data_IF_413743622870
#
_entry.id   IF_413743622870
#
_cell.length_a   1.000
_cell.length_b   1.000
_cell.length_c   1.000
_cell.angle_alpha   90.00
_cell.angle_beta   90.00
_cell.angle_gamma   90.00
#
_symmetry.space_group_name_H-M   'P 1'
#
loop_
_entity.id
_entity.type
_entity.pdbx_description
1 polymer ?
#
# COMPACT_ATOMS: atom_id res chain seq x y z
N UNK A 1 -11.86 19.18 -7.70
CA UNK A 1 -11.44 18.03 -8.98
C UNK A 1 -9.85 18.01 -8.84
N UNK A 2 -9.52 16.47 -8.34
CA UNK A 2 -8.17 16.25 -8.41
C UNK A 2 -7.48 16.61 -10.15
N UNK A 3 -6.22 17.17 -9.80
CA UNK A 3 -5.65 17.56 -11.18
C UNK A 3 -4.75 16.61 -11.63
N UNK A 4 -4.63 16.08 -13.25
CA UNK A 4 -3.80 14.61 -13.74
C UNK A 4 -2.71 14.79 -12.83
N UNK A 5 -2.10 15.65 -12.44
CA UNK A 5 -0.51 15.25 -11.63
C UNK A 5 -0.91 14.63 -10.56
N UNK A 6 -2.11 15.19 -9.98
CA UNK A 6 -2.03 15.00 -8.02
C UNK A 6 -2.74 13.26 -8.24
N UNK A 7 -3.75 12.81 -9.56
CA UNK A 7 -4.19 11.29 -9.63
C UNK A 7 -2.75 10.75 -9.97
N UNK A 8 -1.73 11.04 -10.91
CA UNK A 8 -0.33 10.27 -11.14
C UNK A 8 0.42 10.09 -9.75
N UNK A 9 0.81 11.48 -9.38
CA UNK A 9 1.05 10.83 -7.92
C UNK A 9 0.59 9.92 -6.83
N UNK A 10 -0.74 10.12 -6.77
CA UNK A 10 -1.48 9.17 -6.17
C UNK A 10 -1.45 7.42 -6.70
N UNK A 11 -1.66 7.13 -7.97
CA UNK A 11 -1.13 6.55 -8.30
C UNK A 11 -0.25 5.35 -8.38
N UNK A 12 0.99 6.67 -7.88
CA UNK A 12 2.71 6.49 -7.92
C UNK A 12 2.80 5.88 -6.82
N UNK A 13 2.28 6.45 -5.25
CA UNK A 13 2.67 6.04 -3.80
C UNK A 13 1.47 4.67 -3.74
N UNK A 14 0.38 4.29 -4.36
CA UNK A 14 -0.55 3.29 -4.40
C UNK A 14 0.73 1.92 -4.90
N UNK A 15 1.06 2.02 -6.29
CA UNK A 15 1.48 1.54 -7.02
C UNK A 15 2.83 0.67 -5.50
N UNK A 16 3.67 1.49 -5.00
CA UNK A 16 4.58 1.89 -4.72
C UNK A 16 4.16 0.78 -2.82
N UNK A 17 3.27 1.28 -2.40
CA UNK A 17 2.35 0.64 -1.30
C UNK A 17 2.34 -0.74 -1.43
N UNK A 18 1.86 -0.91 -2.87
CA UNK A 18 0.95 -2.38 -3.11
C UNK A 18 2.13 -3.31 -3.24
N UNK A 19 3.28 -2.58 -3.93
CA UNK A 19 4.29 -3.54 -4.48
C UNK A 19 5.22 -3.90 -2.84
N UNK A 20 5.12 -3.05 -2.17
CA UNK A 20 6.04 -3.40 -0.21
C UNK A 20 4.84 -4.25 0.20
N UNK A 21 3.90 -4.13 0.43
CA UNK A 21 2.67 -4.81 1.14
C UNK A 21 2.63 -6.31 0.06
N UNK A 22 2.80 -6.16 -0.89
CA UNK A 22 2.71 -7.63 -1.77
C UNK A 22 3.88 -8.24 -1.52
N UNK A 23 5.01 -7.24 -1.39
CA UNK A 23 6.11 -8.20 -1.11
C UNK A 23 6.32 -8.70 0.02
N UNK A 24 5.66 -8.13 1.20
CA UNK A 24 5.92 -8.61 2.80
C UNK A 24 4.68 -9.57 2.88
N UNK A 25 3.87 -9.37 2.15
CA UNK A 25 2.96 -10.49 2.64
C UNK A 25 3.16 -11.64 1.69
N UNK A 26 3.81 -11.85 0.45
CA UNK A 26 4.37 -13.20 -0.46
C UNK A 26 5.18 -13.28 1.06
N UNK A 27 6.29 -12.82 1.27
CA UNK A 27 6.94 -13.29 2.43
C UNK A 27 6.47 -13.69 3.70
N UNK A 28 5.13 -13.02 3.97
CA UNK A 28 4.59 -13.88 5.35
C UNK A 28 3.54 -14.75 5.32
N UNK A 29 3.38 -14.85 3.89
CA UNK A 29 2.78 -16.54 3.55
C UNK A 29 3.61 -17.48 3.31
N UNK A 30 5.09 -17.15 2.64
CA UNK A 30 5.54 -18.33 2.43
C UNK A 30 6.56 -19.17 4.19
N UNK A 31 6.58 -18.09 5.10
CA UNK A 31 6.84 -18.29 6.32
C UNK A 31 5.83 -19.05 7.60
N UNK A 32 4.49 -17.77 7.08
CA UNK A 32 3.86 -18.81 8.50
C UNK A 32 1.82 -19.08 7.83
N UNK A 33 1.74 -19.13 6.55
CA UNK A 33 -0.03 -19.36 6.01
C UNK A 33 0.33 -19.78 4.64
N UNK A 34 -0.97 -19.87 3.93
CA UNK A 34 -1.03 -20.42 2.40
C UNK A 34 -0.77 -19.10 1.58
N UNK A 35 0.33 -19.11 1.04
CA UNK A 35 0.72 -17.85 0.17
C UNK A 35 -0.43 -17.16 -0.57
N UNK A 36 -1.47 -17.42 -0.98
CA UNK A 36 -2.55 -16.77 -1.44
C UNK A 36 -2.87 -15.86 -0.38
N UNK A 37 -3.01 -16.32 0.85
CA UNK A 37 -3.72 -15.86 2.02
C UNK A 37 -2.98 -14.71 2.61
N UNK A 38 -1.45 -15.33 2.76
CA UNK A 38 -0.62 -13.69 2.74
C UNK A 38 -0.14 -12.69 1.49
N UNK A 39 -0.44 -13.21 0.25
CA UNK A 39 -0.65 -12.13 -0.82
C UNK A 39 -1.51 -11.07 -0.66
N UNK A 40 -2.82 -11.36 -0.22
CA UNK A 40 -4.09 -11.07 0.28
C UNK A 40 -3.80 -9.96 1.31
N UNK A 41 -3.46 -10.47 2.27
CA UNK A 41 -3.19 -9.57 3.46
C UNK A 41 -2.13 -8.69 3.37
N UNK A 42 -1.37 -9.10 2.60
CA UNK A 42 -0.01 -7.85 2.26
C UNK A 42 -0.84 -7.03 1.60
N UNK A 43 -1.21 -6.92 0.34
CA UNK A 43 -2.15 -5.95 -0.57
C UNK A 43 -2.66 -5.23 0.12
N UNK A 44 -3.69 -5.97 1.17
CA UNK A 44 -4.57 -5.20 1.71
C UNK A 44 -3.75 -4.25 2.75
N UNK A 45 -3.29 -5.03 3.38
CA UNK A 45 -2.32 -3.87 4.51
C UNK A 45 -1.64 -3.09 3.43
N UNK A 46 -0.50 -3.49 2.92
CA UNK A 46 -0.07 -2.56 2.23
C UNK A 46 -1.18 -1.38 1.62
N UNK A 47 -2.12 -1.48 0.98
CA UNK A 47 -2.63 -0.39 0.74
C UNK A 47 -3.37 0.41 1.48
N UNK A 48 -3.93 0.13 2.52
CA UNK A 48 -4.37 0.56 3.97
C UNK A 48 -2.88 1.44 4.77
N UNK A 49 -1.49 1.07 4.55
CA UNK A 49 -0.42 1.66 5.22
C UNK A 49 -0.08 3.18 3.89
N UNK A 50 -0.71 2.84 2.80
CA UNK A 50 -0.38 4.31 1.37
C UNK A 50 -1.69 5.20 2.43
N UNK A 51 -2.86 4.62 2.17
CA UNK A 51 -4.02 5.42 2.94
C UNK A 51 -3.55 6.18 4.14
N UNK A 52 -3.30 5.54 5.44
CA UNK A 52 -2.81 5.66 6.41
C UNK A 52 -1.66 6.65 6.35
N UNK A 53 -0.75 6.42 5.96
CA UNK A 53 0.88 7.65 5.02
C UNK A 53 -0.25 8.52 4.97
N UNK A 54 -0.88 8.82 3.78
CA UNK A 54 -1.43 9.76 3.38
C UNK A 54 -2.62 10.77 4.29
N UNK A 55 -3.36 10.05 5.28
CA UNK A 55 -3.73 11.03 6.03
C UNK A 55 -3.27 11.32 7.33
N UNK A 56 -1.80 10.75 7.64
CA UNK A 56 -0.69 11.47 8.80
C UNK A 56 -0.59 12.89 7.76
N UNK A 57 0.18 12.19 6.87
CA UNK A 57 1.11 13.34 5.88
C UNK A 57 -0.10 14.53 5.91
N UNK A 58 -1.20 14.35 5.33
CA UNK A 58 -2.82 15.13 5.28
C UNK A 58 -2.82 16.15 6.71
N UNK A 59 -2.38 15.30 7.63
CA UNK A 59 -2.99 15.99 9.37
C UNK A 59 -1.57 16.64 9.62
N UNK A 60 -0.27 16.26 9.02
CA UNK A 60 1.35 16.93 9.61
C UNK A 60 1.76 18.23 8.96
N UNK A 61 0.32 19.02 8.09
CA UNK A 61 0.43 20.06 7.74
C UNK A 61 1.75 20.79 6.73
N UNK A 62 2.09 19.36 5.48
CA UNK A 62 2.87 20.20 4.45
C UNK A 62 2.16 19.65 3.06
#
# INVERSE_FOLDING_TARGET
MMTEEQRKVFWGEVKRGLLVGGAVGVLGGLFFMDMRRGLVLGLIGGFFAVLTRRSIEKRRGR
#
